data_IF_596289236910
#
_entry.id   IF_596289236910
#
_cell.length_a   1.000
_cell.length_b   1.000
_cell.length_c   1.000
_cell.angle_alpha   90.00
_cell.angle_beta   90.00
_cell.angle_gamma   90.00
#
_symmetry.space_group_name_H-M   'P 1'
#
loop_
_entity.id
_entity.type
_entity.pdbx_description
1 polymer ?
#
# COMPACT_ATOMS: atom_id res chain seq x y z
N UNK A 1 13.75 11.71 6.01
CA UNK A 1 13.95 11.13 5.20
C UNK A 1 13.06 9.94 4.95
N UNK A 2 11.55 9.85 4.51
CA UNK A 2 11.05 9.01 4.82
C UNK A 2 11.46 7.77 3.41
N UNK A 3 11.39 6.67 4.79
CA UNK A 3 11.70 5.45 3.72
C UNK A 3 10.73 5.16 2.97
N UNK A 4 11.04 4.91 1.47
CA UNK A 4 10.04 4.14 0.43
C UNK A 4 8.96 2.64 0.94
N UNK A 5 7.92 2.86 0.82
CA UNK A 5 7.58 1.17 1.16
C UNK A 5 7.36 0.47 -0.05
N UNK A 6 6.89 -0.55 0.13
CA UNK A 6 6.95 -1.28 -1.05
C UNK A 6 6.20 -1.01 -2.39
N UNK A 7 5.40 -0.67 -1.71
CA UNK A 7 4.99 0.04 -3.56
C UNK A 7 5.68 1.25 -4.44
N UNK A 8 6.92 1.55 -4.09
CA UNK A 8 7.85 1.81 -5.03
C UNK A 8 8.45 1.14 -6.15
N UNK A 9 7.74 -0.30 -5.81
CA UNK A 9 8.03 -1.19 -7.17
C UNK A 9 7.28 -1.89 -7.85
N UNK A 10 5.97 -0.74 -7.41
CA UNK A 10 4.79 -1.14 -8.52
C UNK A 10 5.14 0.01 -9.54
N UNK A 11 4.10 -0.53 -10.83
CA UNK A 11 4.63 -0.11 -12.25
C UNK A 11 2.93 1.15 -12.52
N UNK A 12 1.75 0.84 -11.03
CA UNK A 12 0.65 1.74 -11.05
C UNK A 12 0.76 3.49 -10.59
N UNK A 13 0.72 4.21 -11.38
CA UNK A 13 1.35 5.76 -10.96
C UNK A 13 0.44 5.90 -9.57
N UNK A 14 -1.13 5.35 -9.32
CA UNK A 14 -1.60 5.80 -8.44
C UNK A 14 -0.64 5.21 -7.18
N UNK A 15 -0.52 3.80 -7.22
CA UNK A 15 0.26 3.31 -6.08
C UNK A 15 1.57 3.59 -5.50
N UNK A 16 2.27 4.18 -6.59
CA UNK A 16 3.69 4.63 -6.80
C UNK A 16 3.48 6.52 -5.78
N UNK A 17 2.65 7.27 -5.96
CA UNK A 17 1.84 8.23 -5.56
C UNK A 17 1.75 8.08 -3.85
N UNK A 18 1.51 6.74 -3.62
CA UNK A 18 1.93 6.50 -2.08
C UNK A 18 3.03 5.71 -1.29
N UNK A 19 4.01 5.53 -2.32
CA UNK A 19 4.98 5.04 -2.08
C UNK A 19 5.32 5.52 -0.62
N UNK A 20 5.40 6.90 -1.18
CA UNK A 20 6.79 7.41 0.29
C UNK A 20 5.61 8.10 1.78
N UNK A 21 4.56 7.59 1.72
CA UNK A 21 3.79 7.65 2.65
C UNK A 21 3.82 6.69 3.94
N UNK A 22 4.02 7.01 5.66
CA UNK A 22 4.18 6.49 6.59
C UNK A 22 3.97 5.30 6.95
N UNK A 23 2.52 4.82 5.95
CA UNK A 23 1.92 4.09 6.48
C UNK A 23 2.52 2.84 5.33
N UNK A 24 3.16 1.72 6.16
CA UNK A 24 3.79 0.41 5.03
C UNK A 24 3.22 -0.44 4.33
N UNK A 25 2.52 0.09 3.42
CA UNK A 25 1.65 -0.39 2.47
C UNK A 25 2.66 -1.36 1.75
N UNK A 26 1.41 -2.42 1.45
CA UNK A 26 2.25 -3.56 0.63
C UNK A 26 1.26 -3.79 -0.52
N UNK A 27 1.73 -4.16 -1.58
CA UNK A 27 0.93 -4.19 -2.96
C UNK A 27 -0.01 -5.79 -2.99
N UNK A 28 -1.30 -5.54 -3.53
CA UNK A 28 -1.73 -7.02 -3.36
C UNK A 28 -1.12 -8.16 -3.42
N UNK A 29 -0.96 -9.03 -2.69
CA UNK A 29 0.14 -10.42 -2.55
C UNK A 29 0.24 -11.13 -1.89
N UNK A 30 0.37 -12.56 -1.23
CA UNK A 30 0.80 -13.45 -0.54
C UNK A 30 1.76 -12.73 0.02
N UNK A 31 2.47 -12.20 0.16
CA UNK A 31 3.36 -11.38 1.17
C UNK A 31 2.72 -10.61 2.54
N UNK A 32 1.52 -9.99 2.16
CA UNK A 32 0.81 -9.24 2.71
C UNK A 32 0.10 -10.32 3.93
N UNK A 33 -0.71 -11.17 3.49
CA UNK A 33 -1.15 -12.12 3.89
C UNK A 33 -0.37 -13.32 4.90
N UNK A 34 0.46 -13.33 4.21
CA UNK A 34 1.74 -14.89 5.39
C UNK A 34 2.08 -13.38 6.43
N UNK A 35 2.45 -12.48 6.18
CA UNK A 35 2.41 -11.27 7.38
C UNK A 35 1.31 -11.18 8.57
N UNK A 36 0.79 -10.84 8.06
CA UNK A 36 -0.83 -11.06 8.70
C UNK A 36 -0.70 -11.81 9.67
N UNK A 37 -0.62 -13.29 8.79
CA UNK A 37 -1.34 -14.74 9.51
C UNK A 37 0.05 -14.55 10.60
N UNK A 38 1.25 -14.29 10.39
CA UNK A 38 2.61 -14.46 11.34
C UNK A 38 2.60 -13.87 12.31
N UNK A 39 1.72 -12.47 12.23
CA UNK A 39 1.91 -11.48 13.36
C UNK A 39 0.86 -11.79 14.11
N UNK A 40 -0.38 -12.36 13.64
CA UNK A 40 -1.73 -12.67 14.06
C UNK A 40 -2.20 -11.03 14.64
N UNK A 41 -2.27 -9.95 13.25
CA UNK A 41 -2.73 -8.99 12.88
C UNK A 41 -3.90 -8.87 11.84
N UNK A 42 -5.00 -8.30 11.55
CA UNK A 42 -6.01 -7.83 11.09
C UNK A 42 -5.00 -7.33 9.38
N UNK A 43 -5.85 -7.27 8.21
CA UNK A 43 -5.50 -6.45 6.87
C UNK A 43 -6.64 -4.87 7.01
N UNK A 44 -5.98 -4.22 7.09
CA UNK A 44 -6.43 -3.14 6.25
C UNK A 44 -6.24 -2.46 4.49
N UNK A 45 -7.58 -3.64 4.27
CA UNK A 45 -7.35 -3.16 2.52
C UNK A 45 -8.30 -2.13 2.34
N UNK A 46 -7.16 -1.06 1.46
CA UNK A 46 -7.52 0.24 1.08
C UNK A 46 -7.69 -0.18 -0.71
N UNK A 47 -8.66 0.47 -1.34
CA UNK A 47 -8.67 0.49 -2.84
C UNK A 47 -9.37 1.62 -3.52
N UNK A 48 -8.23 2.44 -4.19
CA UNK A 48 -8.92 3.59 -5.18
C UNK A 48 -8.08 3.49 -6.52
N UNK A 49 -8.01 4.44 -7.55
CA UNK A 49 -7.53 4.78 -8.64
C UNK A 49 -7.57 5.85 -9.00
N UNK A 50 -6.87 6.40 -9.69
CA UNK A 50 -6.02 7.94 -10.00
C UNK A 50 -7.05 8.87 -9.85
N UNK A 51 -7.95 8.51 -10.92
CA UNK A 51 -9.17 9.69 -11.10
C UNK A 51 -10.41 10.38 -9.64
N UNK A 52 -10.32 9.23 -8.81
CA UNK A 52 -11.03 9.07 -7.45
C UNK A 52 -10.72 10.32 -6.87
N UNK A 53 -11.58 11.38 -6.68
CA UNK A 53 -11.89 12.96 -5.55
C UNK A 53 -11.46 12.42 -4.47
N UNK A 54 -12.09 11.71 -3.48
CA UNK A 54 -11.98 11.26 -2.26
C UNK A 54 -11.04 10.15 -1.58
N UNK A 55 -10.21 9.54 -2.63
CA UNK A 55 -8.66 9.06 -2.66
C UNK A 55 -7.53 10.09 -2.75
N UNK A 56 -7.74 11.24 -2.97
CA UNK A 56 -6.51 12.41 -2.56
C UNK A 56 -7.16 13.38 -1.67
N UNK A 57 -8.31 13.45 -1.37
CA UNK A 57 -8.68 14.51 -0.37
C UNK A 57 -8.41 13.87 1.07
#
# INVERSE_FOLDING_TARGET
MTELNRLANEKSPYLLQHAGNPVDWYPWGEEAFEKAAREDKPILLSIGYSTCHWCHV
#
